data_IF_017250926136
#
_entry.id   IF_017250926136
#
_cell.length_a   1.000
_cell.length_b   1.000
_cell.length_c   1.000
_cell.angle_alpha   90.00
_cell.angle_beta   90.00
_cell.angle_gamma   90.00
#
_symmetry.space_group_name_H-M   'P 1'
#
loop_
_entity.id
_entity.type
_entity.pdbx_description
1 polymer ?
#
# COMPACT_ATOMS: atom_id res chain seq x y z
N UNK A 1 -4.75 5.89 -14.16
CA UNK A 1 -3.73 4.96 -14.39
C UNK A 1 -4.12 3.54 -13.83
N UNK A 2 -4.43 3.28 -12.72
CA UNK A 2 -4.91 2.10 -12.28
C UNK A 2 -6.06 1.84 -12.49
N UNK A 3 -7.38 2.80 -12.40
CA UNK A 3 -8.64 2.00 -12.93
C UNK A 3 -8.42 1.34 -14.32
N UNK A 4 -7.95 1.72 -15.57
CA UNK A 4 -8.13 1.45 -16.47
C UNK A 4 -7.47 0.24 -16.92
N UNK A 5 -6.29 -0.47 -16.36
CA UNK A 5 -5.62 -1.82 -16.22
C UNK A 5 -6.54 -2.76 -15.69
N UNK A 6 -7.62 -2.27 -14.85
CA UNK A 6 -8.44 -3.80 -14.02
C UNK A 6 -9.82 -3.80 -14.91
N UNK A 7 -10.38 -2.94 -15.59
CA UNK A 7 -11.57 -2.28 -16.08
C UNK A 7 -11.17 -3.23 -17.62
N UNK A 8 -9.92 -2.84 -17.90
CA UNK A 8 -9.84 -3.85 -19.79
C UNK A 8 -9.86 -5.49 -19.65
N UNK A 9 -8.92 -5.37 -18.17
CA UNK A 9 -8.99 -7.12 -18.02
C UNK A 9 -10.16 -7.34 -17.23
N UNK A 10 -10.95 -7.30 -16.84
CA UNK A 10 -12.54 -7.47 -16.42
C UNK A 10 -13.47 -7.53 -17.50
N UNK A 11 -13.51 -6.87 -18.58
CA UNK A 11 -13.93 -6.96 -19.76
C UNK A 11 -13.36 -7.97 -20.66
N UNK A 12 -12.30 -8.45 -20.85
CA UNK A 12 -12.11 -9.35 -21.31
C UNK A 12 -12.18 -10.46 -20.64
N UNK A 13 -12.33 -10.76 -19.62
CA UNK A 13 -12.80 -12.04 -18.66
C UNK A 13 -14.01 -12.20 -19.14
N UNK A 14 -15.25 -11.26 -18.70
CA UNK A 14 -16.46 -11.23 -19.02
C UNK A 14 -16.98 -11.57 -20.61
N UNK A 15 -16.16 -11.43 -21.62
CA UNK A 15 -16.61 -11.84 -22.90
C UNK A 15 -16.56 -13.38 -22.62
N UNK A 16 -14.86 -13.96 -22.18
CA UNK A 16 -14.41 -15.39 -22.05
C UNK A 16 -15.47 -15.96 -21.45
N UNK A 17 -15.99 -15.77 -20.33
CA UNK A 17 -17.22 -15.88 -19.30
C UNK A 17 -18.33 -16.17 -20.06
N UNK A 18 -19.06 -15.52 -20.95
CA UNK A 18 -20.37 -15.52 -21.40
C UNK A 18 -19.68 -16.62 -22.86
N UNK A 19 -18.58 -16.40 -23.28
CA UNK A 19 -18.03 -17.62 -24.20
C UNK A 19 -18.00 -18.80 -24.18
N UNK A 20 -17.84 -19.17 -22.72
CA UNK A 20 -17.53 -20.22 -21.90
C UNK A 20 -19.26 -21.58 -21.99
N UNK A 21 -20.02 -21.01 -22.70
CA UNK A 21 -21.50 -21.86 -22.64
C UNK A 21 -22.21 -22.85 -22.18
N UNK A 22 -20.88 -24.05 -22.50
CA UNK A 22 -21.13 -25.47 -22.10
C UNK A 22 -20.03 -25.97 -20.57
N UNK A 23 -20.38 -26.88 -20.20
CA UNK A 23 -19.99 -27.20 -19.14
C UNK A 23 -19.00 -28.37 -18.99
N UNK A 24 -18.59 -28.53 -19.87
CA UNK A 24 -17.74 -29.97 -20.18
C UNK A 24 -16.17 -30.01 -19.39
N UNK A 25 -15.63 -31.06 -18.51
CA UNK A 25 -14.31 -30.67 -18.01
C UNK A 25 -13.47 -30.11 -19.17
N UNK A 26 -13.10 -30.25 -20.20
CA UNK A 26 -12.45 -30.28 -21.37
C UNK A 26 -12.43 -28.68 -21.47
N UNK A 27 -14.32 -28.26 -21.62
CA UNK A 27 -14.08 -26.75 -22.30
C UNK A 27 -13.69 -26.11 -20.57
N UNK A 28 -14.02 -26.16 -19.56
CA UNK A 28 -13.35 -25.76 -18.30
C UNK A 28 -12.14 -25.81 -18.33
N UNK A 29 -11.15 -26.58 -18.62
CA UNK A 29 -10.08 -26.45 -18.76
C UNK A 29 -9.58 -25.48 -19.70
N UNK A 30 -10.10 -25.85 -20.98
CA UNK A 30 -10.02 -24.50 -21.55
C UNK A 30 -10.10 -23.20 -21.90
N UNK A 31 -11.36 -22.88 -20.98
CA UNK A 31 -11.38 -21.81 -20.38
C UNK A 31 -10.56 -20.76 -19.10
N UNK A 32 -10.25 -21.83 -18.21
CA UNK A 32 -9.68 -21.57 -17.46
C UNK A 32 -7.80 -21.28 -17.87
N UNK A 33 -7.49 -21.61 -18.94
CA UNK A 33 -6.31 -21.72 -19.77
C UNK A 33 -6.63 -20.25 -20.06
N UNK A 34 -7.39 -19.64 -20.85
CA UNK A 34 -7.23 -18.60 -22.02
C UNK A 34 -7.46 -17.71 -20.90
N UNK A 35 -8.30 -18.09 -19.58
CA UNK A 35 -7.99 -16.78 -18.52
C UNK A 35 -7.10 -16.64 -17.71
N UNK A 36 -5.90 -17.77 -17.63
CA UNK A 36 -4.94 -17.32 -17.23
C UNK A 36 -3.65 -16.43 -18.26
N UNK A 37 -4.30 -16.96 -19.32
CA UNK A 37 -3.30 -16.19 -20.20
C UNK A 37 -3.45 -15.10 -20.29
N UNK A 38 -5.10 -14.79 -20.36
CA UNK A 38 -5.16 -12.47 -20.33
C UNK A 38 -5.26 -12.42 -19.27
N UNK A 39 -4.59 -12.85 -17.76
CA UNK A 39 -4.09 -12.63 -16.63
C UNK A 39 -2.62 -12.09 -16.83
N UNK A 40 -1.75 -13.37 -17.15
CA UNK A 40 -0.59 -12.77 -17.38
C UNK A 40 -0.01 -12.11 -18.50
N UNK A 41 -0.65 -11.44 -19.21
CA UNK A 41 -0.54 -10.93 -20.70
C UNK A 41 -1.15 -9.60 -20.29
N UNK A 42 -2.27 -9.37 -19.19
CA UNK A 42 -2.44 -7.63 -18.64
C UNK A 42 -1.11 -6.59 -18.35
N UNK A 43 -1.55 -5.98 -17.70
CA UNK A 43 -0.59 -4.92 -17.34
C UNK A 43 -0.82 -4.49 -15.84
N UNK A 44 -1.64 -5.87 -14.86
CA UNK A 44 -1.36 -5.93 -13.73
C UNK A 44 0.24 -6.22 -13.18
N UNK A 45 0.57 -5.92 -12.08
CA UNK A 45 1.52 -6.88 -10.98
C UNK A 45 1.63 -8.12 -11.05
N UNK A 46 3.01 -8.09 -10.81
CA UNK A 46 2.98 -9.57 -10.49
C UNK A 46 2.67 -10.53 -9.68
N UNK A 47 2.31 -9.84 -8.59
CA UNK A 47 1.40 -10.00 -7.07
C UNK A 47 -0.12 -10.74 -7.46
N UNK A 48 -0.80 -8.99 -7.97
CA UNK A 48 -1.70 -8.89 -8.32
C UNK A 48 -1.96 -10.40 -9.04
N UNK A 49 -1.21 -10.45 -10.26
CA UNK A 49 -1.63 -11.36 -11.21
C UNK A 49 -1.55 -13.07 -10.55
N UNK A 50 -0.59 -13.18 -9.72
CA UNK A 50 -0.65 -14.51 -9.01
C UNK A 50 -2.22 -14.43 -7.97
N UNK A 51 -2.42 -13.43 -7.17
CA UNK A 51 -3.54 -13.67 -6.62
C UNK A 51 -5.04 -13.60 -7.99
N UNK A 52 -4.97 -13.28 -8.64
CA UNK A 52 -6.10 -13.48 -9.51
C UNK A 52 -5.77 -15.15 -10.12
N UNK A 53 -4.82 -15.79 -10.52
CA UNK A 53 -4.58 -16.75 -11.31
C UNK A 53 -4.69 -17.99 -10.09
N UNK A 54 -4.38 -17.76 -9.04
CA UNK A 54 -4.84 -18.55 -7.61
C UNK A 54 -6.47 -18.58 -7.34
N UNK A 55 -7.55 -17.47 -7.64
CA UNK A 55 -8.49 -17.79 -7.36
C UNK A 55 -8.99 -18.40 -8.22
N UNK A 56 -8.50 -18.15 -9.71
CA UNK A 56 -8.96 -18.67 -10.99
C UNK A 56 -8.80 -20.67 -10.71
N UNK A 57 -7.94 -20.32 -10.72
CA UNK A 57 -7.38 -21.96 -11.07
C UNK A 57 -7.85 -23.11 -9.52
N UNK A 58 -7.87 -22.25 -8.20
CA UNK A 58 -8.45 -23.06 -7.01
C UNK A 58 -9.61 -23.29 -6.89
N UNK A 59 -10.69 -22.35 -7.75
CA UNK A 59 -12.10 -22.70 -8.31
C UNK A 59 -12.79 -23.25 -9.34
N UNK A 60 -11.02 -23.34 -10.24
CA UNK A 60 -11.78 -24.50 -11.15
C UNK A 60 -10.86 -25.76 -10.94
N UNK A 61 -10.37 -26.17 -10.59
CA UNK A 61 -9.38 -27.01 -10.20
C UNK A 61 -9.36 -27.33 -8.55
N UNK A 62 -10.97 -27.26 -7.82
CA UNK A 62 -10.40 -27.40 -6.32
C UNK A 62 -9.38 -28.74 -6.00
N UNK A 63 -9.40 -29.99 -6.66
CA UNK A 63 -8.97 -31.54 -6.44
C UNK A 63 -8.02 -31.64 -7.04
N UNK A 64 -7.47 -30.59 -7.88
CA UNK A 64 -5.75 -30.92 -8.55
C UNK A 64 -6.53 -31.42 -9.49
N UNK A 65 -7.34 -32.49 -9.81
CA UNK A 65 -7.66 -33.96 -10.79
C UNK A 65 -8.31 -33.37 -11.64
N UNK A 66 -9.37 -32.59 -11.79
CA UNK A 66 -10.44 -32.21 -12.86
C UNK A 66 -10.69 -30.59 -12.46
N UNK A 67 -11.39 -30.23 -14.07
CA UNK A 67 -11.94 -28.90 -13.68
C UNK A 67 -13.54 -28.89 -13.50
N UNK A 68 -13.94 -28.55 -12.35
CA UNK A 68 -14.95 -28.74 -12.23
C UNK A 68 -16.03 -27.12 -12.78
N UNK A 69 -14.91 -26.45 -13.18
CA UNK A 69 -16.20 -25.15 -13.42
C UNK A 69 -14.67 -24.55 -14.16
N UNK A 70 -14.95 -23.13 -14.58
CA UNK A 70 -14.09 -22.53 -15.47
C UNK A 70 -13.22 -21.58 -14.71
N UNK A 71 -13.26 -21.07 -13.52
CA UNK A 71 -12.51 -20.24 -12.53
C UNK A 71 -13.18 -19.02 -12.68
N UNK A 72 -13.77 -18.76 -14.19
CA UNK A 72 -13.33 -17.24 -14.36
C UNK A 72 -13.94 -16.34 -13.71
N UNK A 73 -15.42 -16.44 -13.10
CA UNK A 73 -16.04 -15.55 -12.18
C UNK A 73 -15.24 -15.66 -11.03
N UNK A 74 -14.70 -16.55 -10.64
CA UNK A 74 -13.72 -16.02 -9.09
C UNK A 74 -12.37 -15.44 -9.63
N UNK A 75 -11.99 -15.45 -10.50
CA UNK A 75 -10.98 -14.24 -11.32
C UNK A 75 -11.11 -12.78 -11.19
N UNK A 76 -12.67 -13.05 -11.60
CA UNK A 76 -13.52 -11.32 -11.93
C UNK A 76 -13.91 -10.74 -10.73
N UNK A 77 -14.10 -11.47 -9.79
CA UNK A 77 -14.62 -11.35 -7.89
C UNK A 77 -12.80 -10.80 -7.35
N UNK A 78 -11.97 -11.84 -7.83
CA UNK A 78 -10.40 -11.17 -7.34
C UNK A 78 -10.31 -10.00 -8.12
N UNK A 79 -10.11 -9.49 -9.01
CA UNK A 79 -9.73 -8.07 -9.69
C UNK A 79 -10.84 -7.26 -9.12
N UNK A 80 -11.72 -7.36 -8.78
CA UNK A 80 -12.84 -6.62 -8.51
C UNK A 80 -12.33 -6.13 -6.96
N UNK A 81 -12.37 -7.45 -6.34
CA UNK A 81 -11.28 -7.23 -4.84
C UNK A 81 -10.04 -6.12 -5.05
N UNK A 82 -9.25 -6.81 -5.89
CA UNK A 82 -7.96 -5.72 -5.72
C UNK A 82 -8.53 -4.22 -6.27
N UNK A 83 -8.85 -4.09 -6.93
CA UNK A 83 -9.91 -3.00 -7.26
C UNK A 83 -10.08 -2.21 -6.22
N UNK A 84 -10.94 -2.82 -5.34
CA UNK A 84 -11.47 -2.49 -4.50
C UNK A 84 -10.72 -1.85 -3.34
N UNK A 85 -9.65 -2.66 -2.90
CA UNK A 85 -8.35 -2.77 -2.27
C UNK A 85 -7.62 -1.24 -2.24
N UNK A 86 -7.29 -1.35 -4.00
CA UNK A 86 -6.51 -0.39 -4.46
C UNK A 86 -7.25 0.51 -4.40
N UNK A 87 -8.76 1.24 -5.08
CA UNK A 87 -9.92 1.97 -4.84
C UNK A 87 -9.42 2.43 -2.77
N UNK A 88 -9.38 2.03 -2.43
CA UNK A 88 -9.22 1.97 -0.77
C UNK A 88 -7.85 2.39 -0.45
N UNK A 89 -7.18 2.08 -0.95
CA UNK A 89 -5.84 2.47 -0.49
C UNK A 89 -5.76 4.11 -1.47
N UNK A 90 -6.23 4.17 -2.15
CA UNK A 90 -6.11 5.84 -3.35
C UNK A 90 -7.64 6.52 -2.74
N UNK A 91 -8.66 6.10 -2.38
CA UNK A 91 -9.74 6.90 -1.60
C UNK A 91 -9.80 6.85 -0.42
N UNK A 92 -9.12 6.60 0.35
CA UNK A 92 -8.83 7.17 1.58
C UNK A 92 -7.85 8.60 1.43
N UNK A 93 -7.94 9.36 1.11
CA UNK A 93 -7.54 10.65 0.45
C UNK A 93 -6.04 10.21 1.94
N UNK A 94 -4.67 10.83 1.22
CA UNK A 94 -3.49 10.16 2.79
C UNK A 94 -3.84 11.44 2.85
N UNK A 95 -5.13 12.03 3.66
CA UNK A 95 -4.59 13.51 4.86
C UNK A 95 -4.64 13.42 5.83
N UNK A 96 -4.06 12.23 6.02
CA UNK A 96 -3.54 11.79 7.43
C UNK A 96 -2.33 10.85 7.66
N UNK A 97 -1.24 11.67 7.70
CA UNK A 97 0.41 10.96 8.26
C UNK A 97 -0.31 10.03 9.34
N UNK A 98 0.51 8.81 9.31
CA UNK A 98 0.03 8.24 10.67
C UNK A 98 1.76 7.38 10.89
N UNK A 99 1.69 7.02 12.67
CA UNK A 99 3.10 6.71 12.70
C UNK A 99 3.22 5.16 11.80
N UNK A 100 2.25 4.45 11.33
CA UNK A 100 2.80 3.35 10.73
C UNK A 100 3.21 3.57 9.10
N UNK A 101 2.41 4.24 8.29
CA UNK A 101 2.77 4.91 6.53
C UNK A 101 4.32 5.99 7.40
N UNK A 102 4.53 6.45 8.21
CA UNK A 102 5.65 7.63 8.27
C UNK A 102 6.76 6.46 8.26
N UNK A 103 6.57 5.48 9.52
CA UNK A 103 8.06 4.25 9.54
C UNK A 103 8.18 3.45 8.74
N UNK A 104 7.35 3.68 7.37
CA UNK A 104 7.37 2.87 6.29
C UNK A 104 8.60 3.85 5.49
N UNK A 105 8.46 5.07 5.56
CA UNK A 105 9.39 6.21 4.16
C UNK A 105 10.59 6.59 5.14
N UNK A 106 10.25 6.25 6.55
CA UNK A 106 12.00 6.68 7.26
C UNK A 106 12.24 5.43 8.12
N UNK A 107 12.75 4.47 7.56
CA UNK A 107 13.74 3.86 8.14
C UNK A 107 14.80 3.42 9.01
N UNK A 108 15.36 3.35 10.18
CA UNK A 108 16.34 3.07 11.12
C UNK A 108 17.67 3.62 10.44
N UNK A 109 18.30 4.74 11.22
CA UNK A 109 19.80 5.18 10.28
C UNK A 109 19.15 6.42 8.83
N UNK A 110 17.91 6.64 8.69
CA UNK A 110 17.51 7.36 7.80
C UNK A 110 17.82 8.72 8.28
N UNK A 111 18.21 9.35 7.69
CA UNK A 111 18.27 11.18 7.65
C UNK A 111 16.89 11.62 6.88
N UNK A 112 16.11 12.53 7.64
CA UNK A 112 15.14 12.99 6.76
C UNK A 112 14.80 14.65 7.61
N UNK A 113 14.43 15.81 6.39
CA UNK A 113 13.73 16.70 6.78
C UNK A 113 12.53 16.47 7.11
N UNK A 114 11.56 17.43 8.20
CA UNK A 114 10.13 17.89 8.28
C UNK A 114 9.69 18.72 8.89
N UNK A 115 8.88 19.18 8.25
CA UNK A 115 8.16 20.37 8.60
C UNK A 115 6.60 20.11 9.18
N UNK A 116 6.60 20.40 10.54
CA UNK A 116 5.34 20.09 11.46
C UNK A 116 4.91 21.65 12.04
N UNK A 117 3.67 21.57 12.16
CA UNK A 117 2.97 22.85 13.36
C UNK A 117 3.44 22.51 14.81
N UNK A 118 3.88 23.08 15.21
CA UNK A 118 4.05 23.15 16.99
C UNK A 118 2.53 22.87 17.59
N UNK A 119 2.13 22.17 18.54
CA UNK A 119 0.59 22.44 19.15
C UNK A 119 0.63 23.09 20.15
N UNK A 120 1.92 23.73 20.83
CA UNK A 120 2.56 24.61 21.92
C UNK A 120 1.99 26.01 21.71
N UNK A 121 2.30 26.27 19.99
CA UNK A 121 1.94 27.47 19.81
C UNK A 121 1.87 27.97 18.23
N UNK A 122 1.44 26.61 17.67
CA UNK A 122 1.20 26.76 16.17
C UNK A 122 2.26 27.50 15.08
N UNK A 123 3.20 27.79 15.55
CA UNK A 123 4.42 27.53 14.16
C UNK A 123 5.25 26.49 13.24
N UNK A 124 5.31 27.36 12.62
CA UNK A 124 5.91 26.07 11.43
C UNK A 124 6.96 25.85 12.29
N UNK A 125 7.64 24.46 12.28
CA UNK A 125 9.11 24.22 12.72
C UNK A 125 9.72 23.37 11.80
N UNK A 126 10.56 23.61 11.12
CA UNK A 126 11.58 22.85 10.18
C UNK A 126 12.67 21.79 11.48
N UNK A 127 12.79 20.82 10.77
CA UNK A 127 14.51 20.15 11.38
C UNK A 127 14.81 19.17 10.81
N UNK A 128 15.92 18.86 10.70
CA UNK A 128 16.70 17.72 10.31
C UNK A 128 16.85 16.54 11.34
N UNK A 129 16.26 15.56 10.84
CA UNK A 129 16.18 14.00 12.13
C UNK A 129 16.77 12.86 11.52
N UNK A 130 17.11 12.07 11.98
CA UNK A 130 17.59 10.74 11.83
C UNK A 130 17.11 9.48 13.19
N UNK A 131 16.38 8.44 12.74
CA UNK A 131 16.03 7.41 13.41
C UNK A 131 16.71 6.42 13.87
N UNK A 132 16.57 5.44 15.15
CA UNK A 132 17.71 4.87 15.11
C UNK A 132 18.80 4.84 15.88
N UNK A 133 19.13 6.11 16.82
CA UNK A 133 20.61 6.86 17.33
C UNK A 133 19.95 5.75 18.55
N UNK A 134 21.39 5.67 18.87
CA UNK A 134 21.26 5.03 20.12
C UNK A 134 22.48 5.10 20.77
N UNK A 135 23.61 5.73 20.50
CA UNK A 135 24.30 6.26 21.36
C UNK A 135 24.61 7.28 21.99
N UNK A 136 23.54 8.08 22.06
CA UNK A 136 22.95 8.94 23.16
C UNK A 136 21.85 8.51 24.12
N UNK A 137 21.85 7.46 24.04
CA UNK A 137 20.27 6.76 24.90
C UNK A 137 21.02 6.53 26.31
N UNK A 138 20.71 6.48 27.37
CA UNK A 138 21.26 6.95 28.69
C UNK A 138 20.67 5.26 29.49
N UNK A 139 20.25 4.36 29.13
CA UNK A 139 19.60 3.79 29.64
C UNK A 139 18.22 3.91 30.10
N UNK A 140 16.71 3.21 29.99
CA UNK A 140 16.08 2.93 30.89
C UNK A 140 14.93 2.98 29.88
N UNK A 141 13.72 2.80 30.39
CA UNK A 141 12.34 2.76 30.23
C UNK A 141 12.01 4.20 30.00
N UNK A 142 11.50 4.27 28.50
CA UNK A 142 10.37 5.22 28.60
C UNK A 142 8.95 5.54 29.29
N UNK A 143 9.03 6.52 29.89
CA UNK A 143 8.05 7.08 31.02
C UNK A 143 6.74 7.16 30.95
N UNK A 144 6.74 6.87 29.21
CA UNK A 144 5.45 7.30 28.31
C UNK A 144 5.29 5.90 26.89
N UNK A 145 4.33 5.84 26.78
CA UNK A 145 4.34 4.61 25.55
C UNK A 145 3.62 5.64 24.28
N UNK A 146 5.40 5.80 23.90
CA UNK A 146 4.95 7.05 22.99
C UNK A 146 3.98 6.18 21.35
N UNK A 147 3.49 5.12 21.83
CA UNK A 147 2.62 4.59 20.19
C UNK A 147 1.09 5.62 20.76
N UNK A 148 0.79 5.42 21.91
CA UNK A 148 -0.29 5.90 22.58
C UNK A 148 -0.60 7.49 21.91
N UNK A 149 0.48 8.46 22.17
CA UNK A 149 0.08 9.44 21.89
C UNK A 149 0.43 10.20 20.19
N UNK A 150 0.91 9.31 19.67
CA UNK A 150 0.73 9.70 18.03
C UNK A 150 2.09 10.30 17.68
N UNK A 151 3.18 10.14 18.47
CA UNK A 151 4.65 10.85 18.43
C UNK A 151 5.60 9.76 18.35
N UNK A 152 6.56 10.80 17.17
CA UNK A 152 7.67 10.22 16.91
C UNK A 152 8.56 10.46 17.20
N UNK A 153 9.64 9.66 18.38
CA UNK A 153 10.75 9.84 18.83
C UNK A 153 11.61 9.80 17.88
N UNK A 154 12.71 11.38 17.40
CA UNK A 154 13.83 11.41 16.65
C UNK A 154 15.18 11.75 17.02
N UNK A 155 15.76 11.57 16.55
CA UNK A 155 17.32 12.22 16.97
C UNK A 155 17.27 13.62 16.27
N UNK A 156 17.10 14.65 16.62
CA UNK A 156 17.31 16.10 16.28
C UNK A 156 18.74 16.23 15.97
N UNK A 157 19.12 16.33 14.66
CA UNK A 157 20.44 16.36 14.09
C UNK A 157 21.54 17.69 14.47
N UNK A 158 20.48 18.70 14.53
CA UNK A 158 20.95 20.44 14.05
C UNK A 158 21.29 20.44 15.76
N UNK A 159 20.19 20.28 17.01
CA UNK A 159 20.59 20.01 18.09
C UNK A 159 21.02 19.13 18.65
N UNK A 160 21.39 17.91 18.79
CA UNK A 160 22.27 16.77 19.20
C UNK A 160 21.06 16.07 19.89
N UNK A 161 19.57 15.84 19.79
CA UNK A 161 19.30 15.61 21.17
C UNK A 161 17.73 14.70 20.77
N UNK A 162 17.40 13.96 21.43
CA UNK A 162 15.95 13.46 20.90
C UNK A 162 14.85 14.95 21.38
N UNK A 163 14.16 14.35 20.49
CA UNK A 163 13.04 14.98 20.03
C UNK A 163 11.92 14.44 19.97
N UNK A 164 10.15 14.90 20.25
CA UNK A 164 9.25 13.88 20.13
C UNK A 164 8.54 14.94 18.59
N UNK A 165 7.89 13.79 17.89
CA UNK A 165 7.41 14.81 16.94
C UNK A 165 5.97 14.34 16.51
N UNK A 166 4.86 15.54 16.78
CA UNK A 166 3.60 14.96 16.68
C UNK A 166 2.88 13.94 15.17
N UNK A 167 3.15 13.42 14.82
CA UNK A 167 2.65 12.27 13.57
C UNK A 167 1.77 13.28 12.39
N UNK A 168 0.82 13.71 13.18
CA UNK A 168 -0.92 14.38 12.73
C UNK A 168 -0.53 15.85 12.25
N UNK A 169 0.41 16.45 12.62
CA UNK A 169 1.15 17.73 12.73
C UNK A 169 1.93 18.10 10.99
N UNK A 170 2.40 17.01 10.84
CA UNK A 170 3.38 17.04 9.96
C UNK A 170 2.92 17.78 8.62
N UNK A 171 3.66 18.39 7.85
CA UNK A 171 3.16 19.10 6.89
C UNK A 171 3.88 18.74 5.23
N UNK A 172 5.22 18.96 5.63
CA UNK A 172 6.27 17.97 5.07
C UNK A 172 7.05 16.96 5.45
N UNK A 173 7.43 16.27 4.19
CA UNK A 173 8.56 15.38 4.72
C UNK A 173 9.44 15.22 3.60
N UNK A 174 10.54 15.00 3.32
CA UNK A 174 11.53 15.00 2.73
C UNK A 174 12.63 13.89 3.13
N UNK A 175 13.16 12.75 2.60
CA UNK A 175 13.37 12.03 3.00
C UNK A 175 13.74 10.83 1.15
N UNK A 176 15.62 10.71 1.08
CA UNK A 176 15.66 10.11 -0.20
C UNK A 176 15.59 10.85 -1.57
N UNK A 177 15.83 12.40 -1.20
CA UNK A 177 15.17 12.90 -1.98
C UNK A 177 13.67 13.24 -3.07
N UNK A 178 12.89 12.25 -2.28
CA UNK A 178 11.51 12.70 -2.18
C UNK A 178 11.08 13.31 -1.54
N UNK A 179 9.74 14.25 -1.77
CA UNK A 179 9.19 15.33 -1.17
C UNK A 179 7.95 15.08 -0.90
N UNK A 180 7.29 14.84 0.25
CA UNK A 180 6.01 14.22 0.33
C UNK A 180 5.36 16.18 1.25
N UNK A 181 4.09 16.34 0.83
CA UNK A 181 3.21 17.20 1.43
C UNK A 181 2.11 16.53 1.72
N UNK A 182 1.53 17.47 3.39
CA UNK A 182 0.45 16.12 3.66
C UNK A 182 -0.43 17.33 4.22
N UNK A 183 -0.06 18.52 4.20
CA UNK A 183 -0.86 19.61 4.44
C UNK A 183 -0.68 20.98 3.76
N UNK A 184 -1.46 22.07 3.67
CA UNK A 184 -1.09 23.57 3.18
C UNK A 184 0.04 24.17 3.87
N UNK A 185 1.70 23.93 3.05
CA UNK A 185 2.69 24.64 3.69
C UNK A 185 2.15 26.34 3.04
N UNK A 186 2.18 27.47 4.18
CA UNK A 186 2.46 28.86 3.82
C UNK A 186 3.72 29.08 3.14
N UNK A 187 3.61 28.82 1.61
CA UNK A 187 5.08 29.42 1.03
C UNK A 187 5.37 31.22 1.72
N UNK A 188 6.14 31.34 2.32
CA UNK A 188 6.30 32.70 2.89
C UNK A 188 7.96 32.71 2.18
#
# INVERSE_FOLDING_TARGET
>A
MAATKYTELSNKLSVLLAESSSNSESQNAIACSNAVILVNESALTREEKNAVVEAIGNTANPSGYYYENNGIQAGLDAIKKIETEVSASQSAAPTRLNLKNLKNLVSDGTIFSVEFIKRSNGELRKMICRLGVKKHLRGGDKAYNAKHHNLLTVFDMEKGGYRSIPVDAIQRLCVNGQAFSFGEVPHG
#
